data_IF_548818767579
#
_entry.id   IF_548818767579
#
_cell.length_a   1.000
_cell.length_b   1.000
_cell.length_c   1.000
_cell.angle_alpha   90.00
_cell.angle_beta   90.00
_cell.angle_gamma   90.00
#
_symmetry.space_group_name_H-M   'P 1'
#
loop_
_entity.id
_entity.type
_entity.pdbx_description
1 polymer ?
#
# COMPACT_ATOMS: atom_id res chain seq x y z
N UNK A 1 14.66 9.68 2.77
CA UNK A 1 13.22 10.08 2.01
C UNK A 1 14.18 11.25 1.07
N UNK A 2 13.59 11.07 -0.09
CA UNK A 2 14.01 12.01 -1.18
C UNK A 2 13.06 13.21 -0.95
N UNK A 3 13.63 14.63 -1.11
CA UNK A 3 12.90 15.98 -1.21
C UNK A 3 12.01 15.84 -1.84
N UNK A 4 12.37 15.28 -3.17
CA UNK A 4 11.05 14.95 -3.98
C UNK A 4 9.62 14.74 -3.80
N UNK A 5 9.50 13.55 -2.67
CA UNK A 5 8.23 13.64 -1.87
C UNK A 5 7.50 14.60 -1.26
N UNK A 6 8.03 15.38 -0.72
CA UNK A 6 7.53 16.87 -0.24
C UNK A 6 6.32 17.74 -1.27
N UNK A 7 6.85 17.53 -2.51
CA UNK A 7 5.53 17.72 -3.84
C UNK A 7 4.33 17.26 -3.52
N UNK A 8 4.27 15.97 -3.01
CA UNK A 8 3.04 15.24 -3.08
C UNK A 8 2.44 15.05 -1.33
N UNK A 9 3.30 14.77 -0.31
CA UNK A 9 2.72 14.45 0.67
C UNK A 9 1.91 16.02 1.36
N UNK A 10 1.43 15.39 2.00
CA UNK A 10 0.49 16.24 3.01
C UNK A 10 0.20 15.97 4.61
N UNK A 11 0.24 16.86 5.87
CA UNK A 11 -0.35 16.01 7.02
C UNK A 11 -1.47 14.96 7.17
N UNK A 12 -1.73 14.24 6.96
CA UNK A 12 -2.60 12.89 7.20
C UNK A 12 -4.46 13.58 7.77
N UNK A 13 -3.65 14.35 8.89
CA UNK A 13 -4.56 14.91 10.01
C UNK A 13 -5.38 16.07 9.63
N UNK A 14 -4.65 17.11 9.12
CA UNK A 14 -5.08 18.26 8.58
C UNK A 14 -4.86 18.87 6.84
N UNK A 15 -4.33 18.30 6.63
CA UNK A 15 -3.89 18.28 5.10
C UNK A 15 -2.74 19.35 4.79
N UNK A 16 -2.73 20.53 5.34
CA UNK A 16 -1.41 21.01 5.85
C UNK A 16 -0.26 21.04 4.95
N UNK A 17 0.69 21.37 4.76
CA UNK A 17 2.37 21.33 4.38
C UNK A 17 2.80 20.47 5.38
N UNK A 18 4.53 19.85 5.27
CA UNK A 18 4.65 19.42 5.99
C UNK A 18 6.58 19.80 5.63
N UNK A 19 7.50 20.28 6.94
CA UNK A 19 8.00 20.98 6.31
C UNK A 19 9.32 19.33 7.06
N UNK A 20 10.52 19.02 6.31
CA UNK A 20 11.20 18.14 6.52
C UNK A 20 12.32 18.98 7.28
N UNK A 21 12.56 18.14 8.17
CA UNK A 21 13.98 18.41 9.01
C UNK A 21 15.07 17.39 8.86
N UNK A 22 16.09 17.48 8.78
CA UNK A 22 17.25 16.17 8.34
C UNK A 22 17.65 16.10 9.89
N UNK A 23 18.27 14.85 10.19
CA UNK A 23 19.24 14.71 11.26
C UNK A 23 20.27 14.20 10.59
N UNK A 24 19.96 12.74 9.61
CA UNK A 24 21.48 12.08 8.70
C UNK A 24 20.82 12.35 7.22
N UNK A 25 21.95 12.62 6.11
CA UNK A 25 21.64 12.11 5.02
C UNK A 25 22.72 11.90 4.07
N UNK A 26 22.09 11.16 3.02
CA UNK A 26 23.14 10.78 1.90
C UNK A 26 23.10 11.09 0.80
N UNK A 27 23.99 11.12 0.18
CA UNK A 27 23.90 11.87 -1.51
C UNK A 27 23.99 10.70 -2.09
N UNK A 28 23.61 10.26 -3.75
CA UNK A 28 23.65 9.16 -4.44
C UNK A 28 23.14 9.58 -5.52
N UNK A 29 24.62 10.53 -5.92
CA UNK A 29 24.51 11.03 -7.29
C UNK A 29 23.64 10.29 -8.85
N UNK A 30 23.08 11.00 -9.48
CA UNK A 30 22.85 10.64 -10.37
C UNK A 30 23.34 10.73 -11.54
N UNK A 31 24.32 9.62 -12.18
CA UNK A 31 25.13 9.74 -12.92
C UNK A 31 24.62 10.01 -15.09
N UNK A 32 24.18 8.71 -15.15
CA UNK A 32 23.11 8.03 -15.86
C UNK A 32 22.30 9.21 -16.88
N UNK A 33 22.31 10.13 -17.98
CA UNK A 33 22.01 10.76 -18.40
C UNK A 33 20.38 10.69 -18.90
N UNK A 34 20.05 8.83 -18.74
CA UNK A 34 18.59 8.49 -19.34
C UNK A 34 17.56 9.01 -17.83
N UNK A 35 18.45 8.76 -16.42
CA UNK A 35 18.12 8.59 -14.99
C UNK A 35 17.60 10.06 -14.97
N UNK A 36 18.73 10.91 -15.08
CA UNK A 36 18.46 12.20 -14.86
C UNK A 36 17.52 13.06 -16.06
N UNK A 37 17.12 12.69 -16.94
CA UNK A 37 15.87 13.39 -18.04
C UNK A 37 14.72 12.69 -17.32
N UNK A 38 14.59 11.84 -16.34
CA UNK A 38 13.45 11.73 -15.49
C UNK A 38 13.01 12.18 -14.36
N UNK A 39 14.10 12.97 -13.67
CA UNK A 39 14.40 13.86 -12.85
C UNK A 39 13.34 15.22 -12.49
N UNK A 40 11.92 15.24 -12.03
CA UNK A 40 10.89 16.17 -12.53
C UNK A 40 11.63 17.21 -11.35
N UNK A 41 11.63 18.27 -11.52
CA UNK A 41 12.03 19.67 -10.77
C UNK A 41 13.59 19.44 -10.52
N UNK A 42 14.70 18.91 -11.12
CA UNK A 42 15.87 18.86 -11.28
C UNK A 42 16.34 17.32 -10.35
N UNK A 43 17.65 17.66 -10.55
CA UNK A 43 18.50 16.06 -9.88
C UNK A 43 18.60 16.10 -8.83
N UNK A 44 18.80 17.25 -7.93
CA UNK A 44 18.91 17.38 -6.75
C UNK A 44 17.92 16.90 -5.53
N UNK A 45 16.80 16.73 -5.63
CA UNK A 45 16.23 16.54 -5.18
C UNK A 45 15.43 14.86 -4.99
N UNK A 46 16.29 13.92 -6.13
CA UNK A 46 16.30 12.75 -5.97
C UNK A 46 17.55 11.95 -5.33
N UNK A 47 19.08 13.33 -5.62
CA UNK A 47 20.22 12.33 -5.69
C UNK A 47 20.56 12.57 -3.75
N UNK A 48 19.72 13.86 -3.05
CA UNK A 48 19.29 14.13 -1.59
C UNK A 48 18.74 13.14 -0.59
N UNK A 49 18.91 12.21 0.02
CA UNK A 49 18.18 11.36 0.58
C UNK A 49 18.36 11.55 2.13
N UNK A 50 17.65 11.91 2.87
CA UNK A 50 17.22 12.01 4.36
C UNK A 50 16.92 10.68 4.99
N UNK A 51 17.87 10.16 5.53
CA UNK A 51 17.81 8.31 6.12
C UNK A 51 17.23 8.65 7.63
N UNK A 52 17.87 9.44 8.44
CA UNK A 52 17.16 10.11 9.30
C UNK A 52 16.59 11.58 9.64
N UNK A 53 15.55 11.50 10.59
CA UNK A 53 15.23 12.81 9.93
C UNK A 53 13.37 12.99 10.75
N UNK A 54 12.60 14.05 10.61
CA UNK A 54 11.21 14.02 11.20
C UNK A 54 10.53 15.16 10.22
N UNK A 55 9.24 15.02 10.00
CA UNK A 55 8.51 15.88 9.11
C UNK A 55 7.63 16.50 10.85
N UNK A 56 7.41 18.04 10.40
CA UNK A 56 6.66 18.81 11.31
C UNK A 56 5.34 19.23 10.32
N UNK A 57 4.12 19.33 10.77
CA UNK A 57 2.86 19.77 10.18
C UNK A 57 2.97 21.55 10.53
N UNK A 58 3.03 21.69 9.31
CA UNK A 58 2.85 23.37 9.51
C UNK A 58 1.35 23.94 9.74
N UNK A 59 0.55 23.66 9.87
CA UNK A 59 -0.93 23.90 10.22
C UNK A 59 -1.88 23.17 11.65
N UNK A 60 -0.71 22.42 12.34
CA UNK A 60 -1.06 21.01 13.61
C UNK A 60 0.33 20.97 14.74
N UNK A 61 -0.05 20.36 15.32
CA UNK A 61 1.04 20.00 16.01
C UNK A 61 1.63 18.24 15.85
N UNK A 62 1.54 18.08 14.75
CA UNK A 62 1.77 16.55 14.31
C UNK A 62 3.52 16.87 13.95
N UNK A 63 3.86 15.59 14.38
CA UNK A 63 5.42 15.18 14.02
C UNK A 63 5.70 13.86 13.60
N UNK A 64 6.27 13.60 12.40
CA UNK A 64 6.31 12.19 11.65
C UNK A 64 7.88 11.99 11.70
N UNK A 65 8.70 10.67 11.97
CA UNK A 65 9.28 10.65 12.22
C UNK A 65 9.75 9.65 10.39
N UNK A 66 11.20 9.99 10.05
CA UNK A 66 11.89 9.94 8.81
C UNK A 66 12.76 8.54 9.29
N UNK A 67 12.56 7.65 9.27
CA UNK A 67 13.84 6.45 9.34
C UNK A 67 14.04 6.00 8.40
N UNK A 68 15.18 5.38 8.25
CA UNK A 68 16.24 4.82 7.25
C UNK A 68 15.40 4.89 5.79
N UNK A 69 15.10 6.34 5.69
CA UNK A 69 14.93 6.64 4.33
C UNK A 69 13.13 7.18 4.12
N UNK A 70 12.86 6.40 4.93
CA UNK A 70 11.26 6.54 4.66
C UNK A 70 10.31 7.17 5.68
N UNK A 71 9.76 8.11 5.30
CA UNK A 71 8.56 8.49 6.21
C UNK A 71 7.57 7.79 7.00
N UNK A 72 7.39 7.97 8.56
CA UNK A 72 6.08 7.39 8.80
C UNK A 72 4.65 8.14 9.39
N UNK A 73 4.04 8.97 8.28
CA UNK A 73 3.39 9.49 8.22
C UNK A 73 1.51 8.57 8.80
N UNK A 74 1.56 7.76 9.87
CA UNK A 74 0.63 7.71 10.81
C UNK A 74 0.24 8.18 11.91
N UNK A 75 -0.93 8.07 12.64
CA UNK A 75 -1.18 8.85 13.87
C UNK A 75 -0.87 8.39 15.05
N UNK A 76 -0.20 7.01 14.69
CA UNK A 76 0.07 6.25 15.80
C UNK A 76 1.73 6.04 15.81
N UNK A 77 2.48 6.96 15.39
CA UNK A 77 3.93 6.71 14.70
C UNK A 77 4.83 6.76 16.51
N UNK A 78 4.07 7.45 16.90
CA UNK A 78 5.18 7.43 18.55
C UNK A 78 5.18 6.11 18.85
N UNK A 79 3.69 4.88 19.16
CA UNK A 79 3.69 4.00 19.78
C UNK A 79 4.33 3.07 19.10
N UNK A 80 4.48 2.90 17.79
CA UNK A 80 5.76 2.11 16.95
C UNK A 80 6.89 2.34 16.79
N UNK A 81 7.36 4.11 17.14
CA UNK A 81 8.52 4.06 17.35
C UNK A 81 9.44 4.97 18.08
N UNK A 82 8.27 5.13 19.38
CA UNK A 82 9.01 5.78 20.26
C UNK A 82 10.82 5.27 21.05
N UNK A 83 11.29 4.52 20.27
CA UNK A 83 13.05 4.84 20.88
C UNK A 83 13.42 5.94 19.80
N UNK A 84 12.93 6.39 18.44
CA UNK A 84 13.31 7.26 17.33
C UNK A 84 13.24 8.61 18.15
N UNK A 85 12.07 8.84 18.79
CA UNK A 85 11.38 10.16 19.54
C UNK A 85 12.14 10.23 20.92
N UNK A 86 12.50 9.57 21.50
CA UNK A 86 13.18 9.69 22.92
C UNK A 86 14.88 9.79 22.61
N UNK A 87 15.74 9.17 21.03
CA UNK A 87 16.37 9.63 20.65
C UNK A 87 16.95 10.88 20.24
N UNK A 88 15.71 11.33 19.93
CA UNK A 88 15.68 12.76 19.11
C UNK A 88 15.12 13.80 19.78
N UNK A 89 14.72 13.75 21.26
CA UNK A 89 13.95 14.84 22.04
C UNK A 89 14.32 16.24 21.87
N UNK A 90 15.65 16.20 21.41
CA UNK A 90 16.04 18.15 21.62
C UNK A 90 16.18 18.54 20.35
N UNK A 91 16.11 17.51 19.35
CA UNK A 91 16.21 17.81 17.92
C UNK A 91 14.34 18.58 17.79
N UNK A 92 13.42 17.52 18.29
CA UNK A 92 12.27 17.80 18.23
C UNK A 92 11.70 19.34 18.97
N UNK A 93 12.76 19.74 19.64
CA UNK A 93 12.35 20.98 20.62
C UNK A 93 11.61 20.53 21.80
N UNK A 94 11.84 19.61 22.63
CA UNK A 94 11.27 18.84 23.70
C UNK A 94 9.91 18.39 23.55
N UNK A 95 9.21 17.48 24.59
CA UNK A 95 7.95 16.94 24.18
C UNK A 95 7.91 17.83 25.75
N UNK A 96 6.84 18.31 25.95
CA UNK A 96 6.65 18.93 27.19
C UNK A 96 4.78 18.28 27.84
N UNK A 97 5.38 17.58 28.24
CA UNK A 97 3.78 17.02 29.36
C UNK A 97 3.09 16.25 28.67
N UNK A 98 1.93 15.16 28.98
CA UNK A 98 1.75 13.87 28.14
C UNK A 98 0.53 14.48 27.40
N UNK A 99 -0.40 15.79 28.05
CA UNK A 99 -1.35 16.04 26.99
C UNK A 99 -0.81 16.55 25.85
N UNK A 100 0.17 17.58 25.74
CA UNK A 100 0.86 17.72 24.50
C UNK A 100 1.85 17.18 23.99
N UNK A 101 2.30 16.22 24.52
CA UNK A 101 3.40 15.39 23.47
C UNK A 101 2.13 14.55 23.33
N UNK A 102 1.26 13.98 23.50
CA UNK A 102 -0.23 13.70 22.53
C UNK A 102 -0.39 13.88 21.81
N UNK A 103 -0.88 15.32 22.02
CA UNK A 103 -1.50 16.34 20.71
C UNK A 103 -0.41 16.37 19.95
N UNK A 104 0.93 16.31 19.59
CA UNK A 104 1.99 16.60 18.90
C UNK A 104 2.16 15.19 18.39
N UNK A 105 2.24 13.94 18.82
CA UNK A 105 2.57 12.77 18.17
C UNK A 105 1.50 12.10 17.85
N UNK A 106 -0.17 12.27 17.72
CA UNK A 106 -1.18 12.47 17.54
C UNK A 106 -1.80 11.37 18.33
N UNK A 107 -3.31 11.24 18.01
CA UNK A 107 -3.91 10.32 19.61
C UNK A 107 -4.33 8.89 18.80
N UNK A 108 -4.52 8.64 19.09
CA UNK A 108 -4.81 6.88 18.74
C UNK A 108 -6.09 6.76 19.01
N UNK A 109 -6.87 7.11 17.48
CA UNK A 109 -8.64 7.14 17.26
C UNK A 109 -8.84 5.42 16.86
N UNK A 110 -9.51 4.46 17.55
CA UNK A 110 -9.65 3.41 16.40
C UNK A 110 -10.23 3.29 15.19
N UNK A 111 -11.32 4.32 15.26
CA UNK A 111 -12.03 4.73 14.05
C UNK A 111 -11.00 5.07 12.56
N UNK A 112 -10.14 5.82 13.13
CA UNK A 112 -8.87 5.91 12.32
C UNK A 112 -7.77 4.92 12.00
N UNK A 113 -7.65 4.04 13.06
CA UNK A 113 -6.31 3.68 13.11
C UNK A 113 -6.69 2.26 14.18
N UNK A 114 -6.50 0.85 13.34
CA UNK A 114 -6.88 -0.44 13.55
C UNK A 114 -5.62 -1.08 14.15
N UNK A 115 -5.39 -0.85 15.01
CA UNK A 115 -4.10 -1.47 15.38
C UNK A 115 -3.70 -3.04 15.16
N UNK A 116 -4.59 -3.91 15.58
CA UNK A 116 -4.71 -5.31 15.34
C UNK A 116 -4.51 -5.69 14.13
N UNK A 117 -4.85 -4.97 12.93
CA UNK A 117 -4.81 -5.08 11.65
C UNK A 117 -3.49 -4.65 10.72
N UNK A 118 -3.12 -3.43 12.10
CA UNK A 118 -1.14 -3.06 11.61
C UNK A 118 -0.57 -4.24 12.25
N UNK A 119 -0.85 -4.57 13.41
CA UNK A 119 0.32 -5.91 14.01
C UNK A 119 0.20 -7.28 13.50
N UNK A 120 -1.54 -7.16 12.59
CA UNK A 120 -1.38 -8.57 11.94
C UNK A 120 -0.52 -8.70 10.52
N UNK A 121 -0.75 -7.75 9.81
CA UNK A 121 0.20 -7.51 8.02
C UNK A 121 1.37 -7.25 7.99
N UNK A 122 1.99 -6.34 9.99
CA UNK A 122 3.25 -5.99 9.88
C UNK A 122 3.36 -7.44 10.37
N UNK A 123 3.09 -8.42 11.03
CA UNK A 123 3.58 -9.55 11.23
C UNK A 123 3.89 -10.60 9.82
N UNK A 124 2.74 -10.60 8.96
CA UNK A 124 2.29 -11.31 7.97
C UNK A 124 3.56 -11.34 6.99
N UNK A 125 3.92 -9.63 6.93
CA UNK A 125 4.89 -9.15 5.50
C UNK A 125 6.57 -9.64 6.56
N UNK A 126 6.50 -9.35 7.54
CA UNK A 126 8.01 -9.30 8.53
C UNK A 126 8.41 -10.99 7.85
N UNK A 127 7.80 -12.15 8.36
CA UNK A 127 7.58 -13.33 8.19
C UNK A 127 8.15 -13.89 6.65
N UNK A 128 7.82 -12.69 5.40
CA UNK A 128 8.33 -13.51 4.22
C UNK A 128 9.73 -13.25 4.13
N UNK A 129 10.25 -14.05 3.05
CA UNK A 129 11.84 -13.56 2.75
C UNK A 129 11.97 -13.34 1.30
N UNK A 130 13.08 -12.61 0.80
CA UNK A 130 12.61 -12.09 -0.48
C UNK A 130 12.33 -13.18 -1.40
N UNK A 131 13.11 -14.81 -1.49
CA UNK A 131 13.04 -15.59 -1.89
C UNK A 131 11.46 -16.32 -2.00
N UNK A 132 10.90 -16.11 -1.31
CA UNK A 132 9.36 -16.43 -0.46
C UNK A 132 8.40 -16.26 -1.54
N UNK A 133 7.30 -17.01 -2.23
CA UNK A 133 6.25 -16.82 -3.36
C UNK A 133 5.15 -16.02 -2.63
N UNK A 134 5.14 -14.76 -2.98
CA UNK A 134 4.07 -14.42 -2.68
C UNK A 134 2.29 -14.76 -3.71
N UNK A 135 2.03 -15.42 -2.42
CA UNK A 135 0.29 -16.03 -2.95
C UNK A 135 0.82 -16.75 -4.06
N UNK A 136 1.73 -17.91 -4.02
CA UNK A 136 2.47 -18.88 -4.64
C UNK A 136 2.71 -18.83 -6.19
N UNK A 137 2.73 -17.06 -6.28
CA UNK A 137 3.65 -16.73 -7.57
C UNK A 137 4.69 -15.92 -7.43
N UNK A 138 5.45 -16.12 -7.73
CA UNK A 138 7.05 -14.75 -8.14
C UNK A 138 7.79 -15.00 -9.23
N UNK A 139 7.17 -15.38 -9.86
CA UNK A 139 7.44 -14.83 -11.42
C UNK A 139 7.48 -13.44 -11.73
N UNK A 140 8.16 -12.72 -11.43
CA UNK A 140 8.61 -11.31 -11.57
C UNK A 140 7.84 -10.52 -12.42
N UNK A 141 8.28 -11.17 -13.87
CA UNK A 141 7.72 -11.06 -15.22
C UNK A 141 6.68 -11.31 -15.44
N UNK A 142 5.88 -12.25 -15.49
CA UNK A 142 4.72 -12.72 -15.17
C UNK A 142 3.93 -11.59 -14.37
N UNK A 143 3.86 -11.01 -12.86
CA UNK A 143 3.45 -9.72 -12.22
C UNK A 143 3.51 -8.28 -12.61
N UNK A 144 4.54 -8.54 -13.25
CA UNK A 144 4.80 -6.92 -14.42
C UNK A 144 4.01 -6.63 -15.31
N UNK A 145 3.44 -8.10 -16.27
CA UNK A 145 2.87 -8.01 -17.25
C UNK A 145 1.34 -8.64 -16.71
N UNK A 146 0.68 -9.01 -15.39
CA UNK A 146 -0.50 -9.18 -14.69
C UNK A 146 -0.73 -7.79 -14.36
N UNK A 147 0.45 -6.71 -14.21
CA UNK A 147 0.03 -5.71 -13.58
C UNK A 147 -0.53 -4.58 -14.93
N UNK A 148 0.18 -4.58 -16.02
CA UNK A 148 -0.18 -3.74 -17.24
C UNK A 148 -1.84 -4.30 -17.45
N UNK A 149 -1.75 -5.59 -17.47
CA UNK A 149 -3.23 -5.72 -18.05
C UNK A 149 -3.94 -5.20 -16.73
N UNK A 150 -4.05 -5.43 -15.57
CA UNK A 150 -4.40 -5.25 -14.77
C UNK A 150 -5.16 -3.66 -14.71
N UNK A 151 -4.14 -3.09 -15.17
CA UNK A 151 -4.11 -1.38 -14.94
C UNK A 151 -4.78 -0.58 -16.30
N UNK A 152 -4.66 -1.55 -17.42
CA UNK A 152 -5.24 -1.36 -18.59
C UNK A 152 -4.26 -0.32 -19.05
N UNK A 153 -3.14 -0.61 -19.30
CA UNK A 153 -2.01 0.45 -19.48
C UNK A 153 -0.99 -0.16 -20.23
N UNK A 154 -0.16 0.55 -21.22
CA UNK A 154 0.65 0.17 -21.84
C UNK A 154 2.25 0.64 -20.78
N UNK A 155 3.69 -0.06 -21.82
CA UNK A 155 4.47 0.25 -20.85
C UNK A 155 5.13 1.67 -21.48
N UNK A 156 4.47 2.36 -22.54
CA UNK A 156 4.88 4.30 -23.11
C UNK A 156 3.78 4.71 -22.23
N UNK A 157 2.56 4.40 -21.68
CA UNK A 157 1.61 5.42 -20.86
C UNK A 157 2.24 5.39 -19.40
N UNK A 158 3.21 4.21 -18.65
CA UNK A 158 3.82 4.35 -17.58
C UNK A 158 5.15 5.23 -17.55
N UNK A 159 5.85 5.59 -18.84
CA UNK A 159 7.23 6.09 -18.54
C UNK A 159 7.08 7.60 -18.26
N UNK A 160 7.56 7.91 -17.12
CA UNK A 160 7.51 9.19 -16.57
C UNK A 160 6.01 9.61 -15.96
N UNK A 161 5.56 8.43 -15.57
CA UNK A 161 3.91 8.77 -14.75
C UNK A 161 4.21 8.44 -13.21
N UNK A 162 3.77 9.56 -12.54
CA UNK A 162 3.61 9.26 -11.27
C UNK A 162 2.66 8.04 -10.51
N UNK A 163 3.10 6.91 -10.28
CA UNK A 163 2.19 5.71 -9.86
C UNK A 163 1.78 5.50 -8.08
N UNK A 164 0.90 5.48 -7.53
CA UNK A 164 0.36 4.92 -6.49
C UNK A 164 0.53 3.78 -6.07
N UNK A 165 0.94 2.85 -5.74
CA UNK A 165 0.62 1.57 -4.76
C UNK A 165 0.32 1.27 -3.69
N UNK A 166 -1.01 1.51 -2.88
CA UNK A 166 -1.68 1.48 -2.03
C UNK A 166 -1.75 0.35 -0.99
N UNK A 167 -1.46 -0.04 -0.19
CA UNK A 167 -0.59 -1.68 0.45
C UNK A 167 0.44 -2.46 -0.40
N UNK A 168 1.47 -1.72 -0.51
CA UNK A 168 2.50 -2.63 -1.13
C UNK A 168 3.14 -3.60 -0.50
N UNK A 169 2.90 -3.71 0.86
CA UNK A 169 2.99 -4.85 1.81
C UNK A 169 5.06 -4.57 1.38
N UNK A 170 5.46 -6.06 1.27
CA UNK A 170 6.80 -5.99 1.20
C UNK A 170 7.65 -5.60 -0.23
N UNK A 171 6.89 -4.39 -1.18
CA UNK A 171 7.42 -3.50 -2.18
C UNK A 171 7.77 -4.40 -3.59
N UNK A 172 8.01 -5.51 -3.61
CA UNK A 172 8.43 -6.55 -4.15
C UNK A 172 7.84 -6.19 -6.14
N UNK A 173 6.70 -5.84 -5.95
CA UNK A 173 5.97 -5.43 -7.36
C UNK A 173 6.46 -3.64 -7.48
N UNK A 174 6.18 -2.92 -6.38
CA UNK A 174 6.06 -1.71 -6.37
C UNK A 174 7.63 -1.53 -7.47
N UNK A 175 8.69 -2.13 -6.82
CA UNK A 175 9.93 -2.03 -7.21
C UNK A 175 9.89 -2.27 -8.55
N UNK A 176 9.28 -3.70 -9.24
CA UNK A 176 9.52 -4.25 -10.35
C UNK A 176 8.80 -3.26 -11.48
N UNK A 177 7.74 -2.13 -11.15
CA UNK A 177 7.24 -1.35 -11.98
C UNK A 177 8.05 -0.21 -11.76
N UNK A 178 8.88 0.08 -11.60
CA UNK A 178 9.56 1.23 -11.67
C UNK A 178 10.58 0.98 -12.81
N UNK A 179 11.00 -0.05 -13.18
CA UNK A 179 11.71 -0.75 -14.37
C UNK A 179 11.17 -0.17 -16.17
N UNK A 180 9.69 -0.04 -15.69
CA UNK A 180 8.63 0.18 -17.13
C UNK A 180 8.87 2.33 -16.88
N UNK A 181 9.74 2.46 -16.41
CA UNK A 181 10.05 4.40 -16.27
C UNK A 181 9.31 5.13 -15.60
N UNK A 182 8.20 4.43 -15.09
CA UNK A 182 7.61 5.33 -13.89
C UNK A 182 8.68 5.60 -12.48
N UNK A 183 7.48 6.87 -12.14
CA UNK A 183 7.70 7.24 -10.64
C UNK A 183 6.70 6.75 -9.86
N UNK A 184 7.28 5.60 -8.66
CA UNK A 184 6.41 5.03 -8.21
C UNK A 184 7.00 5.23 -6.67
N UNK A 185 5.32 5.28 -5.73
CA UNK A 185 5.32 5.33 -4.20
C UNK A 185 4.55 4.29 -3.68
N UNK A 186 5.29 3.07 -3.27
CA UNK A 186 4.49 2.21 -2.19
C UNK A 186 4.34 2.91 -0.80
N UNK A 187 3.13 2.70 -0.63
CA UNK A 187 2.21 2.86 0.84
C UNK A 187 1.98 1.95 1.54
N UNK A 188 2.19 1.56 2.53
CA UNK A 188 1.79 0.72 3.69
C UNK A 188 1.25 1.23 4.87
N UNK A 189 0.28 0.50 5.20
CA UNK A 189 -0.09 1.26 6.98
C UNK A 189 0.80 0.39 7.86
N UNK A 190 1.68 -0.78 7.57
CA UNK A 190 2.54 -1.77 8.49
C UNK A 190 3.51 -1.77 8.44
N UNK A 191 4.50 -1.88 9.14
CA UNK A 191 6.16 -1.75 8.99
C UNK A 191 6.72 -2.89 7.89
N UNK A 192 5.48 -3.48 7.12
CA UNK A 192 6.09 -4.20 5.80
C UNK A 192 6.92 -2.77 5.15
N UNK A 193 6.55 -2.02 5.55
CA UNK A 193 7.71 -0.72 4.64
C UNK A 193 8.80 -0.37 4.68
N UNK A 194 9.27 -1.44 5.79
CA UNK A 194 10.88 -1.62 6.22
C UNK A 194 11.45 -2.59 5.15
N UNK A 195 10.85 -3.48 5.06
CA UNK A 195 11.15 -4.76 3.84
C UNK A 195 11.14 -4.03 2.52
N UNK A 196 9.86 -3.35 2.43
CA UNK A 196 10.02 -2.71 1.15
C UNK A 196 10.80 -1.66 0.58
N UNK A 197 11.60 -0.77 1.72
CA UNK A 197 12.57 0.09 1.31
C UNK A 197 13.80 -1.29 1.08
N UNK A 198 14.02 -2.03 2.08
CA UNK A 198 15.47 -3.35 1.87
C UNK A 198 15.26 -3.73 0.56
N UNK A 199 14.38 -3.83 0.34
CA UNK A 199 14.03 -5.00 -0.58
C UNK A 199 14.48 -4.01 -2.33
N UNK A 200 14.06 -2.88 -1.96
CA UNK A 200 13.82 -2.04 -3.16
C UNK A 200 15.68 -1.57 -3.26
N UNK A 201 16.20 -1.12 -2.46
CA UNK A 201 18.07 -0.59 -2.68
C UNK A 201 18.38 -2.12 -2.93
N UNK A 202 18.35 -3.35 -2.42
CA UNK A 202 18.96 -4.55 -3.04
C UNK A 202 18.77 -4.42 -4.92
N UNK A 203 17.56 -4.61 -5.06
CA UNK A 203 16.96 -4.83 -6.47
C UNK A 203 16.38 -4.17 -7.32
N UNK A 204 16.43 -2.86 -6.94
CA UNK A 204 16.51 -1.80 -8.17
C UNK A 204 17.30 -1.43 -9.11
N UNK A 205 18.27 -1.66 -8.82
CA UNK A 205 19.23 -1.19 -9.73
C UNK A 205 20.10 -0.18 -9.93
N UNK A 206 19.29 0.64 -11.45
CA UNK A 206 19.27 1.73 -11.75
C UNK A 206 17.73 2.50 -11.53
N UNK A 207 16.61 1.74 -11.06
CA UNK A 207 15.24 2.86 -10.86
C UNK A 207 15.07 3.13 -9.42
N UNK A 208 16.11 2.58 -8.59
CA UNK A 208 16.22 2.93 -7.29
C UNK A 208 16.09 4.41 -7.39
N UNK A 209 16.76 5.36 -7.68
CA UNK A 209 16.01 6.85 -7.42
C UNK A 209 14.24 7.46 -7.28
N UNK A 210 13.68 5.87 -8.51
CA UNK A 210 12.39 6.75 -8.72
C UNK A 210 11.70 6.15 -8.04
N UNK A 211 11.89 4.89 -6.60
CA UNK A 211 10.97 4.28 -6.21
C UNK A 211 11.34 4.99 -4.33
N UNK A 212 9.85 5.13 -4.40
CA UNK A 212 9.57 5.83 -3.11
C UNK A 212 8.57 4.67 -1.95
N UNK A 213 8.93 5.04 -0.32
CA UNK A 213 8.13 3.95 0.17
C UNK A 213 8.09 5.20 1.74
N UNK A 214 6.88 5.00 1.76
CA UNK A 214 5.58 5.94 2.34
C UNK A 214 4.84 4.90 3.89
N UNK A 215 5.32 4.81 5.45
CA UNK A 215 4.30 4.64 6.02
C UNK A 215 2.64 5.43 6.02
N UNK A 216 1.70 4.83 5.88
CA UNK A 216 0.52 5.42 5.54
C UNK A 216 -0.07 4.66 5.86
N UNK A 217 -1.77 5.28 5.94
CA UNK A 217 -3.00 4.90 6.00
C UNK A 217 -4.22 5.07 5.03
N UNK A 218 -4.93 4.24 4.53
CA UNK A 218 -5.57 4.52 3.58
C UNK A 218 -6.44 5.06 3.81
N UNK A 219 -7.08 5.51 5.28
CA UNK A 219 -8.02 5.95 4.85
C UNK A 219 -8.01 7.64 5.14
N UNK A 220 -6.93 7.32 5.67
CA UNK A 220 -6.17 8.99 5.48
C UNK A 220 -4.88 9.29 5.08
N UNK A 221 -4.71 9.34 4.21
CA UNK A 221 -3.95 8.78 2.91
C UNK A 221 -2.62 10.44 3.16
N UNK A 222 -1.59 10.34 3.53
CA UNK A 222 -1.17 11.41 3.42
C UNK A 222 0.03 11.89 2.19
N UNK A 223 -1.20 11.81 1.29
CA UNK A 223 -0.36 12.54 -0.25
C UNK A 223 -1.53 13.75 -0.52
N UNK A 224 -1.65 15.27 -1.45
CA UNK A 224 -2.46 15.91 -1.67
C UNK A 224 -3.30 15.12 -2.67
N UNK A 225 -4.41 15.33 -3.06
CA UNK A 225 -5.75 15.17 -3.99
C UNK A 225 -4.67 14.91 -5.34
N UNK A 226 -5.27 14.47 -6.22
CA UNK A 226 -4.76 14.33 -7.54
C UNK A 226 -3.49 14.17 -7.97
N UNK A 227 -3.20 13.87 -6.80
CA UNK A 227 -0.86 13.82 -6.91
C UNK A 227 -0.52 12.75 -8.45
N UNK A 228 -1.54 11.35 -8.23
CA UNK A 228 -0.93 10.56 -9.21
C UNK A 228 -1.35 10.32 -10.41
N UNK A 229 -0.78 10.08 -11.48
CA UNK A 229 -1.17 9.50 -13.01
C UNK A 229 -1.80 8.68 -12.64
N UNK A 230 -1.88 7.49 -12.13
CA UNK A 230 -2.31 6.51 -11.73
C UNK A 230 -2.16 5.67 -10.45
N UNK A 231 -3.54 5.26 -9.99
CA UNK A 231 -3.65 4.51 -9.09
C UNK A 231 -3.69 3.01 -8.51
N UNK A 232 -3.12 1.94 -7.91
CA UNK A 232 -3.29 0.83 -7.20
C UNK A 232 -3.41 0.25 -6.23
N UNK A 233 -4.59 -0.48 -5.95
CA UNK A 233 -4.45 -1.21 -4.71
C UNK A 233 -5.05 -2.68 -4.69
N UNK A 234 -4.10 -3.73 -4.35
CA UNK A 234 -4.61 -4.83 -4.64
C UNK A 234 -4.98 -6.06 -3.22
N UNK A 235 -5.31 -6.18 -2.64
CA UNK A 235 -6.02 -7.09 -2.10
C UNK A 235 -6.04 -5.99 -0.39
N UNK A 236 -6.48 -5.11 -0.43
CA UNK A 236 -6.28 -4.28 1.40
C UNK A 236 -7.84 -3.53 1.64
N UNK A 237 -8.52 -3.11 0.12
CA UNK A 237 -9.52 -2.25 1.09
C UNK A 237 -10.41 -2.91 1.81
N UNK A 238 -10.63 -4.03 1.40
CA UNK A 238 -11.75 -5.25 2.16
C UNK A 238 -11.12 -5.57 3.55
N UNK A 239 -9.57 -5.38 4.12
CA UNK A 239 -9.30 -5.49 5.39
C UNK A 239 -9.36 -4.24 6.16
N UNK A 240 -9.98 -2.76 5.69
CA UNK A 240 -10.50 -2.12 6.50
C UNK A 240 -11.32 -2.07 7.24
N UNK A 241 -11.74 -0.98 8.36
CA UNK A 241 -12.97 -0.94 9.04
C UNK A 241 -14.08 -0.51 8.12
N UNK A 242 -13.68 -0.18 7.25
CA UNK A 242 -14.63 0.61 6.06
C UNK A 242 -14.25 0.15 5.04
N UNK A 243 -14.51 -0.10 3.64
CA UNK A 243 -14.20 -0.51 2.59
C UNK A 243 -14.42 1.01 1.38
N UNK A 244 -15.43 1.03 1.36
CA UNK A 244 -16.07 2.23 0.28
C UNK A 244 -15.56 3.25 1.11
N UNK A 245 -15.11 3.78 2.31
CA UNK A 245 -14.52 4.72 2.34
C UNK A 245 -13.12 4.67 2.31
N UNK A 246 -12.50 4.41 2.46
CA UNK A 246 -11.18 3.53 2.10
C UNK A 246 -10.65 3.75 0.10
N UNK A 247 -11.92 3.48 -0.60
CA UNK A 247 -12.19 3.74 -1.77
C UNK A 247 -12.17 4.96 -2.08
N UNK A 248 -13.46 5.49 -1.45
CA UNK A 248 -13.41 7.05 -1.62
C UNK A 248 -11.52 7.85 -1.25
N UNK A 249 -10.76 8.02 -0.33
CA UNK A 249 -10.04 8.17 0.23
C UNK A 249 -8.73 8.08 -0.93
N UNK A 250 -8.75 6.78 -1.46
CA UNK A 250 -8.01 6.03 -2.21
C UNK A 250 -8.11 6.93 -3.84
N UNK A 251 -9.47 6.76 -4.25
CA UNK A 251 -9.71 7.55 -5.36
C UNK A 251 -9.01 9.06 -5.54
N UNK A 252 -9.16 10.14 -4.28
CA UNK A 252 -9.25 11.15 -4.32
C UNK A 252 -7.43 11.78 -4.54
N UNK A 253 -6.93 10.18 -4.75
CA UNK A 253 -5.62 10.69 -4.61
C UNK A 253 -4.79 10.78 -6.64
N UNK A 254 -5.70 10.11 -7.16
CA UNK A 254 -5.78 9.73 -8.52
C UNK A 254 -6.06 11.47 -9.15
N UNK A 255 -4.94 11.65 -10.28
CA UNK A 255 -5.52 13.13 -11.69
C UNK A 255 -6.91 12.44 -12.40
N UNK A 256 -7.36 13.75 -13.06
CA UNK A 256 -8.10 13.22 -14.17
C UNK A 256 -7.55 12.55 -14.78
N UNK A 257 -7.97 11.47 -15.60
CA UNK A 257 -7.99 10.96 -16.60
C UNK A 257 -6.85 9.48 -15.84
N UNK A 258 -6.62 9.62 -14.90
CA UNK A 258 -5.96 8.67 -14.00
C UNK A 258 -6.55 7.45 -14.20
N UNK A 259 -5.86 5.93 -14.11
CA UNK A 259 -6.46 4.24 -14.17
C UNK A 259 -6.56 4.40 -12.74
N UNK A 260 -7.62 3.40 -12.12
CA UNK A 260 -8.05 3.66 -10.99
C UNK A 260 -8.17 1.60 -11.19
N UNK A 261 -7.12 1.02 -10.20
CA UNK A 261 -7.48 -0.47 -9.94
C UNK A 261 -7.79 -1.04 -8.25
N UNK A 262 -8.56 -2.00 -8.16
CA UNK A 262 -9.17 -2.39 -7.03
C UNK A 262 -9.35 -3.84 -7.15
N UNK A 263 -8.51 -4.73 -6.43
CA UNK A 263 -8.66 -5.99 -6.67
C UNK A 263 -9.42 -6.14 -4.87
N UNK A 264 -10.39 -7.08 -4.48
CA UNK A 264 -10.78 -7.16 -3.23
C UNK A 264 -11.07 -8.93 -3.20
N UNK A 265 -11.66 -9.51 -2.06
CA UNK A 265 -12.39 -11.13 -1.92
C UNK A 265 -13.06 -10.71 -3.11
N UNK A 266 -13.76 -11.90 -3.21
CA UNK A 266 -14.98 -12.31 -3.51
C UNK A 266 -15.73 -13.34 -2.64
N UNK A 267 -17.02 -13.08 -2.72
CA UNK A 267 -18.07 -14.09 -2.31
C UNK A 267 -18.12 -15.57 -2.57
N UNK A 268 -17.77 -16.15 -1.45
CA UNK A 268 -17.15 -17.98 -1.73
C UNK A 268 -18.76 -18.53 -1.29
N UNK A 269 -18.60 -19.49 -1.65
CA UNK A 269 -19.86 -21.02 -1.68
C UNK A 269 -20.19 -21.02 -0.02
N UNK A 270 -21.71 -21.09 0.11
CA UNK A 270 -21.64 -21.34 1.93
C UNK A 270 -20.98 -22.44 2.50
N UNK A 271 -20.72 -23.26 1.94
CA UNK A 271 -19.90 -24.57 2.80
C UNK A 271 -18.84 -24.03 3.33
N UNK A 272 -17.73 -23.39 2.10
CA UNK A 272 -16.63 -22.81 2.57
C UNK A 272 -16.46 -21.70 3.37
N UNK A 273 -17.56 -20.69 3.10
CA UNK A 273 -17.36 -19.36 3.86
C UNK A 273 -18.02 -19.44 5.12
N UNK A 274 -18.78 -20.54 5.28
CA UNK A 274 -19.70 -20.71 7.03
C UNK A 274 -18.86 -20.92 7.71
N UNK A 275 -17.76 -22.40 7.57
CA UNK A 275 -16.29 -22.83 8.38
C UNK A 275 -15.99 -21.54 8.93
N UNK A 276 -15.18 -20.46 7.73
CA UNK A 276 -14.28 -20.24 7.80
C UNK A 276 -14.80 -19.12 8.55
N UNK A 277 -15.86 -18.37 8.47
CA UNK A 277 -16.26 -17.33 9.29
C UNK A 277 -16.15 -17.90 11.06
N UNK A 278 -16.32 -19.42 11.27
CA UNK A 278 -16.63 -19.85 12.38
C UNK A 278 -15.03 -19.93 13.11
N UNK A 279 -14.43 -20.37 12.59
CA UNK A 279 -12.89 -19.92 12.81
C UNK A 279 -12.94 -18.85 13.07
N UNK A 280 -12.71 -18.39 12.22
CA UNK A 280 -12.30 -16.09 12.22
C UNK A 280 -12.98 -16.09 14.01
N UNK A 281 -14.09 -16.20 14.30
CA UNK A 281 -14.76 -15.58 14.93
C UNK A 281 -14.19 -15.89 16.37
N UNK A 282 -12.94 -16.89 16.35
CA UNK A 282 -11.85 -17.24 17.66
C UNK A 282 -10.93 -16.81 17.19
N UNK A 283 -10.39 -16.69 15.47
CA UNK A 283 -8.85 -16.68 15.59
C UNK A 283 -9.03 -14.94 15.58
N UNK A 284 -9.72 -14.30 15.14
CA UNK A 284 -9.55 -12.85 14.88
C UNK A 284 -9.81 -12.56 16.65
N UNK A 285 -9.60 -12.76 17.60
CA UNK A 285 -9.36 -12.84 19.13
C UNK A 285 -8.74 -13.05 19.99
N UNK A 286 -7.50 -13.90 19.05
CA UNK A 286 -6.69 -14.14 20.13
C UNK A 286 -5.62 -13.43 19.98
N UNK A 287 -4.56 -13.48 20.50
CA UNK A 287 -3.20 -12.40 20.45
C UNK A 287 -2.84 -12.97 19.10
N UNK A 288 -2.10 -12.45 18.47
CA UNK A 288 -1.24 -12.06 16.46
C UNK A 288 -0.07 -13.72 16.52
N UNK A 289 0.88 -13.37 17.79
CA UNK A 289 1.38 -14.71 17.61
C UNK A 289 0.73 -15.65 18.03
N UNK A 290 -0.16 -16.00 18.78
CA UNK A 290 -0.59 -17.45 19.28
C UNK A 290 -1.71 -17.88 17.73
N UNK A 291 -2.05 -16.83 17.43
CA UNK A 291 -2.29 -17.12 15.48
C UNK A 291 -1.24 -17.53 15.14
N UNK A 292 -0.50 -16.68 14.33
CA UNK A 292 0.57 -17.28 13.85
C UNK A 292 1.60 -18.51 14.38
N UNK A 293 1.86 -18.77 15.45
CA UNK A 293 2.04 -20.27 15.66
C UNK A 293 0.87 -21.29 15.56
N UNK A 294 0.13 -21.06 15.66
CA UNK A 294 -1.38 -21.64 15.18
C UNK A 294 -1.08 -22.21 13.65
N UNK A 295 -1.42 -20.79 13.14
CA UNK A 295 -1.26 -21.32 11.88
C UNK A 295 -0.22 -21.86 10.91
N UNK A 296 0.93 -22.27 11.70
CA UNK A 296 2.36 -22.47 11.62
C UNK A 296 2.31 -24.04 11.67
N UNK A 297 1.75 -24.46 12.80
CA UNK A 297 1.46 -25.55 13.15
C UNK A 297 0.42 -26.71 12.83
N UNK A 298 -0.85 -25.77 12.23
CA UNK A 298 -1.62 -26.64 11.58
C UNK A 298 -2.03 -26.30 10.11
N UNK A 299 -0.69 -26.07 9.20
CA UNK A 299 -0.13 -26.33 8.01
C UNK A 299 -0.16 -27.76 7.07
N UNK A 300 0.08 -28.73 7.65
CA UNK A 300 -0.05 -29.92 7.45
C UNK A 300 -1.62 -30.62 7.17
N UNK A 301 -2.02 -30.44 8.40
CA UNK A 301 -3.60 -30.52 8.58
C UNK A 301 -4.55 -30.04 7.23
N UNK A 302 -4.36 -28.19 7.00
CA UNK A 302 -4.87 -27.52 6.47
C UNK A 302 -4.30 -28.18 5.06
N UNK A 303 -3.57 -28.27 4.71
CA UNK A 303 -2.96 -28.69 3.60
C UNK A 303 -3.49 -29.91 2.92
N UNK A 304 -3.71 -31.29 3.70
CA UNK A 304 -4.38 -32.43 3.41
C UNK A 304 -5.77 -31.84 3.68
N UNK A 305 -6.29 -30.90 3.77
CA UNK A 305 -8.19 -30.47 3.72
C UNK A 305 -8.04 -29.78 2.68
N UNK A 306 -7.33 -28.83 2.10
CA UNK A 306 -7.24 -28.20 0.78
C UNK A 306 -7.32 -29.22 -0.35
N UNK A 307 -6.10 -29.95 -0.21
CA UNK A 307 -6.02 -31.21 -1.44
C UNK A 307 -7.19 -31.90 -1.67
N UNK A 308 -8.06 -32.40 -0.43
CA UNK A 308 -9.29 -33.10 -0.71
C UNK A 308 -10.42 -32.09 -1.23
N UNK A 309 -10.60 -31.18 -0.93
CA UNK A 309 -11.22 -29.96 -1.70
C UNK A 309 -11.28 -30.00 -2.78
N UNK A 310 -9.72 -29.62 -3.13
CA UNK A 310 -9.10 -29.77 -4.72
C UNK A 310 -9.75 -30.88 -4.97
N UNK A 311 -9.23 -32.13 -4.85
CA UNK A 311 -10.21 -33.42 -5.55
C UNK A 311 -10.95 -33.44 -5.84
N UNK A 312 -12.28 -33.29 -4.74
CA UNK A 312 -13.71 -32.95 -4.93
C UNK A 312 -14.34 -31.92 -5.81
N UNK A 313 -13.64 -31.36 -6.25
CA UNK A 313 -13.65 -30.09 -7.04
C UNK A 313 -13.33 -30.40 -8.81
N UNK A 314 -12.41 -31.21 -8.51
CA UNK A 314 -11.24 -31.64 -10.05
C UNK A 314 -10.34 -30.35 -10.40
N UNK A 315 -9.99 -29.63 -9.04
CA UNK A 315 -8.83 -28.68 -9.42
C UNK A 315 -7.84 -29.15 -9.00
N UNK A 316 -6.56 -28.14 -10.03
CA UNK A 316 -5.09 -27.88 -9.54
C UNK A 316 -5.17 -26.65 -8.84
N UNK A 317 -4.43 -27.78 -7.29
CA UNK A 317 -4.28 -26.60 -6.35
C UNK A 317 -2.20 -26.74 -6.07
N UNK A 318 -2.40 -24.90 -6.69
CA UNK A 318 -1.04 -24.55 -6.81
C UNK A 318 0.09 -24.55 -5.23
N UNK A 319 -1.04 -25.33 -3.95
CA UNK A 319 -0.14 -24.99 -2.50
C UNK A 319 0.23 -26.00 -2.49
N UNK A 320 0.89 -27.15 -3.39
CA UNK A 320 1.65 -28.62 -3.12
C UNK A 320 3.14 -27.88 -3.71
N UNK A 321 3.17 -26.84 -3.97
CA UNK A 321 4.33 -26.47 -4.73
C UNK A 321 5.30 -25.23 -3.80
N UNK A 322 4.47 -25.07 -2.76
CA UNK A 322 4.73 -23.84 -1.75
C UNK A 322 5.54 -24.27 -0.21
N UNK A 323 5.66 -23.77 0.42
CA UNK A 323 6.77 -24.24 1.05
C UNK A 323 6.02 -24.05 2.67
N UNK A 324 6.56 -24.52 3.60
CA UNK A 324 5.33 -24.63 4.73
C UNK A 324 4.92 -23.23 5.02
N UNK A 325 6.56 -22.33 5.10
CA UNK A 325 6.03 -20.68 5.70
C UNK A 325 5.38 -19.84 5.13
N UNK A 326 5.28 -20.04 3.50
CA UNK A 326 4.36 -19.68 2.20
C UNK A 326 2.72 -19.96 3.07
N UNK A 327 2.71 -21.57 3.25
CA UNK A 327 0.88 -21.88 3.42
C UNK A 327 0.78 -21.37 4.95
N UNK A 328 1.82 -21.10 5.50
CA UNK A 328 1.53 -20.33 7.06
C UNK A 328 1.23 -19.10 7.21
N UNK A 329 1.95 -18.06 6.28
CA UNK A 329 1.53 -16.77 5.98
C UNK A 329 0.40 -16.44 5.04
N UNK A 330 -0.42 -17.70 4.13
CA UNK A 330 -1.66 -17.65 3.38
C UNK A 330 -3.03 -18.55 4.43
N UNK A 331 -2.61 -19.07 5.59
CA UNK A 331 -3.40 -19.31 6.75
C UNK A 331 -3.73 -17.98 7.41
N UNK A 332 -2.27 -17.63 7.61
CA UNK A 332 -2.33 -16.32 8.46
C UNK A 332 -3.45 -15.56 8.35
N UNK A 333 -3.28 -14.78 6.59
CA UNK A 333 -3.86 -14.02 6.40
C UNK A 333 -5.56 -13.70 6.44
N UNK A 334 -5.43 -15.24 6.01
CA UNK A 334 -6.60 -15.92 6.15
C UNK A 334 -7.80 -15.67 7.59
N UNK A 335 -6.68 -15.61 8.70
CA UNK A 335 -7.23 -15.82 9.80
C UNK A 335 -7.09 -15.05 10.80
N UNK A 336 -6.24 -14.32 10.67
CA UNK A 336 -5.61 -12.80 11.47
C UNK A 336 -6.29 -11.95 11.66
N UNK A 337 -6.38 -11.09 10.20
CA UNK A 337 -6.93 -10.21 9.81
C UNK A 337 -8.67 -9.97 10.39
N UNK A 338 -8.73 -8.52 11.45
CA UNK A 338 -10.10 -8.07 12.34
C UNK A 338 -11.20 -8.52 11.10
N UNK A 339 -11.27 -7.49 10.14
CA UNK A 339 -11.82 -7.18 8.88
C UNK A 339 -11.69 -7.78 7.48
N UNK A 340 -12.47 -8.80 6.91
CA UNK A 340 -12.16 -9.13 5.52
C UNK A 340 -13.88 -9.30 5.06
N UNK A 341 -13.95 -8.04 4.22
CA UNK A 341 -15.08 -7.84 3.70
C UNK A 341 -15.15 -8.97 2.27
N UNK A 342 -16.81 -9.48 1.49
CA UNK A 342 -16.33 -9.87 0.16
C UNK A 342 -17.56 -9.43 -0.55
N UNK A 343 -16.89 -9.06 -1.65
CA UNK A 343 -18.12 -8.64 -2.81
C UNK A 343 -18.47 -9.57 -4.23
N UNK A 344 -19.66 -9.29 -4.55
CA UNK A 344 -20.07 -9.66 -5.82
C UNK A 344 -19.47 -8.66 -7.03
N UNK A 345 -19.06 -9.45 -7.62
CA UNK A 345 -18.66 -8.88 -9.13
C UNK A 345 -19.17 -7.51 -9.49
N UNK A 346 -20.87 -7.65 -9.52
CA UNK A 346 -22.08 -6.34 -9.31
C UNK A 346 -21.50 -5.20 -8.87
N UNK A 347 -20.84 -5.82 -7.12
CA UNK A 347 -21.37 -4.72 -6.43
C UNK A 347 -19.86 -3.85 -6.68
N UNK A 348 -19.11 -4.65 -7.03
CA UNK A 348 -17.81 -3.68 -7.30
C UNK A 348 -18.05 -3.24 -8.52
N UNK A 349 -18.68 -3.15 -9.37
CA UNK A 349 -19.05 -2.67 -10.75
C UNK A 349 -19.50 -1.26 -10.29
N UNK A 350 -20.58 -1.32 -9.42
CA UNK A 350 -21.47 -0.48 -9.35
C UNK A 350 -20.82 0.78 -8.39
N UNK A 351 -19.88 0.64 -7.24
CA UNK A 351 -19.14 1.84 -6.91
C UNK A 351 -18.33 1.90 -7.90
N UNK A 352 -17.97 1.61 -8.76
CA UNK A 352 -17.17 2.16 -9.06
C UNK A 352 -17.62 3.40 -10.34
N UNK A 353 -19.11 2.84 -11.04
CA UNK A 353 -19.96 3.72 -11.62
C UNK A 353 -20.13 4.95 -10.82
N UNK A 354 -21.02 4.50 -9.17
CA UNK A 354 -21.16 5.53 -8.51
C UNK A 354 -20.37 6.59 -8.42
N UNK A 355 -19.02 6.18 -8.01
CA UNK A 355 -17.99 7.10 -8.17
C UNK A 355 -17.44 8.03 -9.23
N UNK A 356 -18.25 7.81 -10.76
CA UNK A 356 -18.23 8.25 -11.63
C UNK A 356 -17.09 8.08 -12.51
N UNK A 357 -16.54 7.04 -12.44
CA UNK A 357 -15.35 6.35 -13.18
C UNK A 357 -16.05 5.71 -14.30
N UNK A 358 -15.18 6.37 -15.61
CA UNK A 358 -15.62 5.96 -16.68
C UNK A 358 -15.04 4.28 -17.43
N UNK A 359 -15.16 4.30 -18.53
CA UNK A 359 -14.58 2.64 -18.72
C UNK A 359 -14.05 1.15 -17.84
N UNK A 360 -15.10 1.23 -16.64
CA UNK A 360 -14.80 0.39 -15.93
C UNK A 360 -14.59 -0.72 -17.15
N UNK A 361 -13.82 -2.20 -16.54
CA UNK A 361 -14.09 -3.14 -16.93
C UNK A 361 -13.48 -4.11 -15.35
N UNK A 362 -14.16 -5.45 -15.77
CA UNK A 362 -13.68 -6.50 -14.87
C UNK A 362 -12.22 -7.18 -15.78
N UNK A 363 -11.56 -7.01 -14.73
CA UNK A 363 -9.97 -7.54 -15.08
C UNK A 363 -9.60 -8.18 -14.20
N UNK A 364 -10.49 -9.59 -13.17
CA UNK A 364 -10.23 -10.36 -12.85
C UNK A 364 -9.82 -11.77 -13.24
N UNK A 365 -8.55 -12.38 -12.86
CA UNK A 365 -7.78 -13.32 -13.67
C UNK A 365 -8.62 -14.50 -13.91
N UNK A 366 -8.53 -15.40 -14.55
CA UNK A 366 -9.36 -16.47 -14.42
C UNK A 366 -9.03 -17.71 -13.35
N UNK A 367 -7.43 -17.51 -12.93
CA UNK A 367 -7.01 -18.36 -11.62
C UNK A 367 -7.36 -17.40 -10.32
N UNK A 368 -7.79 -16.45 -10.31
CA UNK A 368 -8.06 -16.18 -9.11
C UNK A 368 -9.89 -15.48 -9.08
N UNK A 369 -10.45 -15.88 -9.57
CA UNK A 369 -11.79 -15.36 -9.72
C UNK A 369 -12.11 -16.32 -9.01
N UNK A 370 -12.31 -17.54 -8.68
CA UNK A 370 -12.68 -17.78 -6.86
C UNK A 370 -12.37 -17.20 -5.74
N UNK A 371 -11.44 -16.06 -5.70
CA UNK A 371 -11.60 -15.55 -4.78
C UNK A 371 -11.38 -14.38 -4.56
N UNK A 372 -11.03 -13.41 -5.88
CA UNK A 372 -10.56 -12.41 -5.62
C UNK A 372 -11.55 -11.65 -7.09
N UNK A 373 -11.78 -10.54 -6.84
CA UNK A 373 -12.57 -9.55 -8.14
C UNK A 373 -11.92 -8.52 -7.63
N UNK A 374 -11.64 -7.89 -9.42
CA UNK A 374 -10.70 -6.79 -9.86
C UNK A 374 -10.98 -6.21 -10.97
N UNK A 375 -10.65 -4.57 -10.51
CA UNK A 375 -11.94 -4.00 -11.38
C UNK A 375 -11.21 -2.90 -12.06
N UNK A 376 -10.68 -2.27 -13.53
CA UNK A 376 -10.37 -1.13 -13.64
C UNK A 376 -11.37 0.17 -13.83
N UNK A 377 -11.00 1.56 -13.94
CA UNK A 377 -11.38 2.30 -14.13
C UNK A 377 -11.21 3.56 -14.63
N UNK A 378 -11.27 4.75 -15.48
CA UNK A 378 -10.92 5.34 -15.46
C UNK A 378 -11.67 6.83 -14.16
N UNK A 379 -10.38 7.42 -14.27
CA UNK A 379 -11.20 9.18 -13.66
C UNK A 379 -11.69 10.02 -15.04
N UNK A 380 -13.10 10.64 -14.78
CA UNK A 380 -13.10 11.52 -16.27
C UNK A 380 -11.99 12.35 -16.17
N UNK A 381 -11.24 13.14 -17.52
CA UNK A 381 -11.17 14.41 -17.73
C UNK A 381 -11.68 15.16 -17.34
N UNK A 382 -10.92 16.48 -16.85
CA UNK A 382 -11.45 18.07 -16.75
C UNK A 382 -12.19 18.39 -18.12
N UNK A 383 -13.10 18.47 -18.00
CA UNK A 383 -13.94 19.40 -19.75
C UNK A 383 -13.52 20.10 -19.52
N UNK A 384 -12.13 20.69 -20.24
CA UNK A 384 -12.10 22.44 -20.39
C UNK A 384 -12.96 22.99 -21.16
N UNK A 385 -13.78 23.71 -20.04
CA UNK A 385 -15.02 24.75 -20.69
C UNK A 385 -13.98 25.18 -22.09
N UNK A 386 -14.19 25.80 -23.04
CA UNK A 386 -13.48 26.60 -23.86
C UNK A 386 -13.72 28.20 -23.31
N UNK A 387 -12.73 28.88 -23.13
CA UNK A 387 -12.62 30.44 -22.81
C UNK A 387 -13.65 30.99 -23.68
N UNK A 388 -14.70 31.08 -23.40
CA UNK A 388 -15.38 31.88 -24.49
C UNK A 388 -14.94 33.63 -24.00
N UNK A 389 -14.05 33.77 -25.19
CA UNK A 389 -13.86 34.96 -25.43
C UNK A 389 -15.08 35.89 -26.20
N UNK A 390 -15.54 36.19 -24.74
CA UNK A 390 -16.45 37.88 -25.01
C UNK A 390 -15.79 38.97 -25.34
N UNK A 391 -15.74 39.08 -26.51
CA UNK A 391 -15.89 39.89 -27.85
C UNK A 391 -16.54 41.36 -26.70
N UNK A 392 -15.46 42.10 -26.12
CA UNK A 392 -16.03 43.16 -26.34
C UNK A 392 -16.33 44.21 -27.51
N UNK A 393 -18.04 44.64 -27.59
CA UNK A 393 -18.32 45.07 -28.54
C UNK A 393 -18.90 46.09 -27.94
#
# INVERSE_FOLDING_TARGET
>A
MRPRLLDILCCPACRSPLDLHAIKEERRPITDPAQAARCAGGRERYEREVIEGFLRCTGCPLVFPVIAGVPRLIRNAYEEYESFFFRNQEALGGLAGTAEMLKRLGATDPAIFDRRSNESFGRQWQEYQYEDKTWFKDDLALRKGEFLYAMDLTEEELRGSLVLDAGCGNGKLTAAIAAYGAEIVGMDLSRSIERAAENAERNAGADAPFIHFVQGNILEPPFLPESFDHIHTSGVLHHTPDTWRAFASFLALGKPGAHVYVQLYRVREAWVGLPNRMIRAITTRLPVEVTWKLCWHLVPLHTLAVRIVAALRGEKTPITQANRRERAVSLFDNYSPPYQYRYHPHEVEAKFKEAGLEAVKDVTFANEARHMVAFVGRKPERLVEPLTLARAS
#
